data_IF_342974058727
#
_entry.id   IF_342974058727
#
_cell.length_a   1.000
_cell.length_b   1.000
_cell.length_c   1.000
_cell.angle_alpha   90.00
_cell.angle_beta   90.00
_cell.angle_gamma   90.00
#
_symmetry.space_group_name_H-M   'P 1'
#
loop_
_entity.id
_entity.type
_entity.pdbx_description
1 polymer ?
#
# COMPACT_ATOMS: atom_id res chain seq x y z
N UNK A 1 6.71 -68.29 -37.25
CA UNK A 1 5.28 -68.10 -36.87
C UNK A 1 5.12 -67.73 -35.32
N UNK A 2 4.08 -66.74 -35.29
CA UNK A 2 3.12 -65.77 -34.65
C UNK A 2 3.83 -66.42 -32.78
N UNK A 3 3.55 -65.13 -32.17
CA UNK A 3 2.20 -64.15 -31.54
C UNK A 3 2.74 -63.32 -31.29
N UNK A 4 2.38 -62.14 -31.53
CA UNK A 4 2.26 -60.58 -31.04
C UNK A 4 0.99 -60.37 -30.02
N UNK A 5 1.21 -59.94 -28.67
CA UNK A 5 -0.37 -59.91 -27.89
C UNK A 5 0.37 -58.85 -26.89
N UNK A 6 -0.10 -57.49 -27.15
CA UNK A 6 -1.12 -56.73 -26.49
C UNK A 6 -1.39 -56.39 -25.10
N UNK A 7 -0.48 -55.36 -24.60
CA UNK A 7 -1.32 -54.04 -24.03
C UNK A 7 -1.96 -54.68 -22.93
N UNK A 8 -1.78 -54.22 -21.64
CA UNK A 8 -2.72 -54.05 -20.24
C UNK A 8 -1.57 -53.15 -19.64
N UNK A 9 -1.58 -51.74 -19.68
CA UNK A 9 -2.41 -51.14 -18.58
C UNK A 9 -1.65 -50.20 -17.31
N UNK A 10 -1.33 -49.33 -17.02
CA UNK A 10 -1.69 -48.10 -16.38
C UNK A 10 -0.72 -48.76 -14.83
N UNK A 11 0.18 -47.58 -14.49
CA UNK A 11 0.49 -47.08 -13.07
C UNK A 11 1.50 -46.03 -13.01
N UNK A 12 0.30 -44.91 -13.68
CA UNK A 12 0.50 -43.86 -12.93
C UNK A 12 0.94 -43.73 -11.94
N UNK A 13 2.13 -44.02 -11.31
CA UNK A 13 3.11 -43.18 -10.35
C UNK A 13 2.76 -41.79 -10.41
N UNK A 14 1.68 -41.08 -10.44
CA UNK A 14 1.54 -39.29 -10.29
C UNK A 14 2.63 -39.62 -8.83
N UNK A 15 3.13 -38.74 -8.51
CA UNK A 15 3.81 -38.01 -7.89
C UNK A 15 3.08 -37.24 -7.23
N UNK A 16 2.07 -37.28 -6.36
CA UNK A 16 1.20 -37.02 -5.23
C UNK A 16 2.37 -36.44 -4.16
N UNK A 17 3.01 -35.51 -4.41
CA UNK A 17 3.65 -34.20 -3.81
C UNK A 17 2.25 -33.89 -3.40
N UNK A 18 1.55 -34.42 -2.17
CA UNK A 18 0.44 -33.28 -1.68
C UNK A 18 1.32 -32.07 -1.17
N UNK A 19 1.40 -31.33 -1.66
CA UNK A 19 1.10 -29.82 -1.80
C UNK A 19 0.34 -29.71 -0.41
N UNK A 20 0.76 -29.79 0.65
CA UNK A 20 0.16 -29.08 1.94
C UNK A 20 -0.55 -27.85 1.19
N UNK A 21 -1.72 -27.93 0.98
CA UNK A 21 -2.96 -26.50 0.50
C UNK A 21 -2.74 -25.76 0.93
N UNK A 22 -1.43 -25.05 1.25
CA UNK A 22 -0.84 -23.67 1.75
C UNK A 22 -1.84 -22.50 1.22
N UNK A 23 -3.19 -21.81 1.95
CA UNK A 23 -3.85 -21.14 1.04
C UNK A 23 -2.76 -19.97 0.80
N UNK A 24 -2.60 -19.83 -0.63
CA UNK A 24 -1.66 -19.01 -1.18
C UNK A 24 -1.97 -17.48 -0.72
N UNK A 25 -3.49 -16.85 -0.75
CA UNK A 25 -3.47 -15.77 -0.25
C UNK A 25 -3.48 -15.25 0.96
N UNK A 26 -3.93 -16.15 2.04
CA UNK A 26 -3.08 -16.41 3.46
C UNK A 26 -1.80 -15.87 3.56
N UNK A 27 -0.94 -16.76 2.60
CA UNK A 27 0.69 -16.38 2.50
C UNK A 27 1.04 -15.27 2.33
N UNK A 28 0.66 -14.59 0.93
CA UNK A 28 0.78 -13.31 0.46
C UNK A 28 0.68 -12.34 1.80
N UNK A 29 -0.53 -12.40 2.06
CA UNK A 29 -1.26 -11.08 2.97
C UNK A 29 -0.20 -11.27 4.03
N UNK A 30 -0.02 -12.34 4.74
CA UNK A 30 1.37 -12.46 6.01
C UNK A 30 2.22 -11.80 5.53
N UNK A 31 2.59 -11.87 4.24
CA UNK A 31 3.99 -11.62 4.52
C UNK A 31 4.32 -10.24 3.83
N UNK A 32 3.10 -9.56 2.80
CA UNK A 32 2.66 -8.14 2.33
C UNK A 32 2.52 -7.14 3.64
N UNK A 33 2.20 -7.74 4.92
CA UNK A 33 2.14 -6.64 6.29
C UNK A 33 3.12 -6.96 6.55
N UNK A 34 3.57 -8.50 6.91
CA UNK A 34 5.20 -8.03 7.87
C UNK A 34 6.26 -8.18 6.91
N UNK A 35 6.58 -8.28 5.73
CA UNK A 35 7.79 -8.30 5.75
C UNK A 35 7.14 -7.33 4.25
N UNK A 36 6.80 -6.62 3.83
CA UNK A 36 7.01 -6.08 2.53
C UNK A 36 6.13 -3.94 3.65
N UNK A 37 5.18 -4.27 4.01
CA UNK A 37 4.59 -2.75 4.41
C UNK A 37 5.15 -2.16 6.03
N UNK A 38 5.36 -3.76 6.90
CA UNK A 38 5.51 -3.13 8.24
C UNK A 38 6.91 -2.46 8.40
N UNK A 39 8.22 -2.67 7.68
CA UNK A 39 9.40 -1.94 7.49
C UNK A 39 9.23 -0.72 6.87
N UNK A 40 7.90 -0.27 6.25
CA UNK A 40 7.88 1.35 5.80
C UNK A 40 7.30 2.07 6.77
N UNK A 41 6.30 1.77 8.08
CA UNK A 41 5.39 2.29 8.69
C UNK A 41 6.93 3.56 9.57
N UNK A 42 7.44 3.30 9.61
CA UNK A 42 8.65 4.30 9.92
C UNK A 42 8.98 5.23 9.34
N UNK A 43 9.08 5.10 7.83
CA UNK A 43 9.01 6.24 6.56
C UNK A 43 7.70 7.04 7.22
N UNK A 44 6.37 6.37 7.33
CA UNK A 44 5.13 6.93 7.05
C UNK A 44 5.18 7.88 8.15
N UNK A 45 5.33 7.18 9.14
CA UNK A 45 5.77 8.03 10.85
C UNK A 45 6.37 9.25 10.40
N UNK A 46 7.87 9.19 10.04
CA UNK A 46 8.65 10.37 9.62
C UNK A 46 7.97 11.53 9.25
N UNK A 47 7.43 10.85 7.57
CA UNK A 47 6.72 11.86 6.95
C UNK A 47 5.62 12.64 7.30
N UNK A 48 4.79 12.29 8.19
CA UNK A 48 3.18 12.25 8.85
C UNK A 48 3.70 13.30 10.51
N UNK A 49 4.99 12.85 10.84
CA UNK A 49 5.24 13.34 12.49
C UNK A 49 5.99 14.95 11.94
N UNK A 50 6.11 15.45 10.47
CA UNK A 50 6.93 16.53 10.31
C UNK A 50 5.49 17.46 9.16
N UNK A 51 4.77 16.91 8.88
CA UNK A 51 3.56 17.59 8.29
C UNK A 51 2.97 17.94 9.27
N UNK A 52 3.01 17.32 10.47
CA UNK A 52 1.86 17.73 11.72
C UNK A 52 2.60 18.54 12.69
N UNK A 53 4.30 18.33 12.92
CA UNK A 53 4.90 19.88 12.83
C UNK A 53 4.58 20.96 12.55
N UNK A 54 4.07 21.70 11.17
CA UNK A 54 3.84 22.76 10.70
C UNK A 54 2.18 22.82 10.53
N UNK A 55 1.21 22.36 11.21
CA UNK A 55 -0.08 22.23 10.71
C UNK A 55 -0.99 22.17 12.02
N UNK A 56 -2.09 22.49 11.55
CA UNK A 56 -2.75 22.03 12.07
C UNK A 56 -2.45 23.35 13.90
N UNK A 57 -2.74 22.95 15.19
CA UNK A 57 -2.04 24.06 16.01
C UNK A 57 -0.45 24.60 16.06
N UNK A 58 -0.05 23.62 15.54
CA UNK A 58 1.11 24.10 15.16
C UNK A 58 1.74 25.25 13.80
N UNK A 59 0.90 25.21 13.08
CA UNK A 59 1.04 26.34 12.19
C UNK A 59 1.56 27.50 12.61
N UNK A 60 2.76 28.00 12.20
CA UNK A 60 2.92 29.68 12.20
C UNK A 60 3.01 30.34 11.29
N UNK A 61 3.07 30.29 10.02
CA UNK A 61 2.90 31.11 9.00
C UNK A 61 2.74 30.05 7.41
N UNK A 62 2.65 30.89 6.41
CA UNK A 62 2.72 29.78 4.71
C UNK A 62 4.27 29.73 4.36
N UNK A 63 4.74 30.49 5.14
CA UNK A 63 5.93 30.61 4.27
C UNK A 63 6.92 29.10 5.09
N UNK A 64 6.81 28.92 6.38
CA UNK A 64 7.51 28.05 7.22
C UNK A 64 6.51 26.22 6.92
N UNK A 65 5.19 26.40 6.29
CA UNK A 65 4.52 25.76 5.83
C UNK A 65 5.35 25.09 3.98
N UNK A 66 5.03 26.12 3.03
CA UNK A 66 5.36 25.99 1.81
C UNK A 66 6.98 25.33 2.15
N UNK A 67 8.10 26.14 2.87
CA UNK A 67 9.73 25.62 2.36
C UNK A 67 9.15 24.10 3.19
N UNK A 68 8.85 23.70 4.31
CA UNK A 68 8.84 22.41 4.71
C UNK A 68 8.29 21.30 3.87
N UNK A 69 7.08 21.83 3.41
CA UNK A 69 6.57 21.01 2.26
C UNK A 69 7.35 20.87 0.97
N UNK A 70 8.09 21.79 0.23
CA UNK A 70 8.54 21.59 -0.54
C UNK A 70 9.91 21.09 -0.58
N UNK A 71 10.55 21.65 0.68
CA UNK A 71 11.55 21.20 0.55
C UNK A 71 12.37 19.52 1.48
N UNK A 72 11.40 19.59 2.16
CA UNK A 72 11.55 18.46 3.33
C UNK A 72 10.39 17.46 3.27
N UNK A 73 8.74 17.85 3.22
CA UNK A 73 7.75 15.99 2.93
C UNK A 73 7.55 15.67 1.81
N UNK A 74 7.62 16.56 0.59
CA UNK A 74 7.49 15.99 -0.95
C UNK A 74 8.66 15.18 -1.02
N UNK A 75 10.11 15.56 -0.97
CA UNK A 75 10.87 14.59 -1.47
C UNK A 75 11.36 13.29 -0.26
N UNK A 76 11.22 13.58 0.43
CA UNK A 76 10.66 12.10 1.77
C UNK A 76 9.46 11.16 0.78
N UNK A 77 8.25 12.41 1.01
CA UNK A 77 7.12 11.26 0.82
C UNK A 77 7.14 10.43 -0.57
N UNK A 78 8.21 11.14 -1.87
CA UNK A 78 8.40 10.75 -2.85
C UNK A 78 8.80 9.16 -2.74
N UNK A 79 10.22 9.27 -1.89
CA UNK A 79 10.82 8.14 -1.75
C UNK A 79 10.12 7.31 -0.92
N UNK A 80 9.11 7.95 0.19
CA UNK A 80 7.83 6.34 0.78
C UNK A 80 7.47 5.91 -0.50
N UNK A 81 6.50 6.47 -1.48
CA UNK A 81 6.36 6.03 -2.38
C UNK A 81 6.75 4.99 -3.05
N UNK A 82 8.10 5.57 -4.02
CA UNK A 82 8.87 4.77 -4.33
C UNK A 82 9.00 2.80 -3.76
N UNK A 83 9.10 3.31 -2.51
CA UNK A 83 9.44 1.77 -1.55
C UNK A 83 7.98 1.28 -1.39
N UNK A 84 6.71 1.85 -1.26
CA UNK A 84 5.87 1.06 -1.43
C UNK A 84 5.38 0.27 -2.83
N UNK A 85 5.56 1.10 -3.83
CA UNK A 85 5.49 0.68 -5.06
C UNK A 85 6.22 -0.62 -5.42
N UNK A 86 7.50 -0.58 -4.96
CA UNK A 86 8.54 -1.70 -5.00
C UNK A 86 7.89 -3.05 -4.18
N UNK A 87 7.19 -2.49 -3.34
CA UNK A 87 6.56 -3.92 -2.39
C UNK A 87 5.67 -5.14 -3.59
N UNK A 88 6.04 -6.48 -3.46
CA UNK A 88 5.61 -7.30 -4.29
C UNK A 88 4.44 -7.58 -3.47
N UNK A 89 3.67 -8.13 -4.63
CA UNK A 89 2.33 -9.07 -4.46
C UNK A 89 2.42 -10.05 -5.21
N UNK A 90 1.72 -11.47 -4.31
CA UNK A 90 1.61 -12.87 -5.34
C UNK A 90 0.26 -13.19 -5.75
N UNK A 91 -0.36 -12.95 -5.42
CA UNK A 91 -1.92 -13.03 -5.58
C UNK A 91 -2.62 -11.69 -6.07
N UNK A 92 -4.01 -12.26 -6.64
CA UNK A 92 -4.42 -10.78 -7.24
C UNK A 92 -5.37 -10.24 -6.28
N UNK A 93 -5.80 -10.82 -5.02
CA UNK A 93 -6.37 -10.25 -4.03
C UNK A 93 -5.09 -9.58 -2.81
N UNK A 94 -4.35 -9.61 -2.82
CA UNK A 94 -3.18 -8.94 -2.38
C UNK A 94 -3.14 -8.02 -2.86
N UNK A 95 -2.74 -7.89 -4.55
CA UNK A 95 -2.40 -6.71 -5.38
C UNK A 95 -3.42 -5.57 -5.10
N UNK A 96 -5.31 -6.05 -5.19
CA UNK A 96 -5.82 -5.22 -5.38
C UNK A 96 -6.12 -4.48 -3.76
N UNK A 97 -5.40 -4.77 -2.72
CA UNK A 97 -5.04 -4.36 -1.56
C UNK A 97 -3.92 -2.83 -2.10
N UNK A 98 -2.77 -3.97 -2.16
CA UNK A 98 -2.02 -2.55 -2.40
C UNK A 98 -2.14 -1.70 -3.38
N UNK A 99 -2.44 -1.60 -4.85
CA UNK A 99 -2.67 -0.46 -5.23
C UNK A 99 -3.57 0.37 -4.85
N UNK A 100 -4.84 -0.18 -3.68
CA UNK A 100 -5.51 0.96 -3.05
C UNK A 100 -4.56 1.40 -2.13
N UNK A 101 -3.69 1.11 -1.39
CA UNK A 101 -2.50 1.57 -0.62
C UNK A 101 -1.67 3.04 -1.61
N UNK A 102 -1.29 2.59 -2.47
CA UNK A 102 -0.24 3.35 -3.74
C UNK A 102 -1.15 4.36 -3.73
N UNK A 103 -2.56 4.05 -4.63
CA UNK A 103 -3.26 5.09 -4.56
C UNK A 103 -3.57 6.34 -3.98
N UNK A 104 -3.61 5.55 -1.77
CA UNK A 104 -3.67 6.54 -1.31
C UNK A 104 -2.71 7.79 -1.28
N UNK A 105 -1.40 6.90 -1.11
CA UNK A 105 -0.32 7.55 -1.05
C UNK A 105 0.14 8.10 -1.94
N UNK A 106 -0.30 8.15 -3.33
CA UNK A 106 0.00 9.11 -4.22
C UNK A 106 -0.67 10.61 -4.22
N UNK A 107 -2.41 10.12 -3.63
CA UNK A 107 -3.42 11.33 -3.53
C UNK A 107 -3.30 12.27 -3.10
N UNK A 108 -2.40 11.52 -1.66
CA UNK A 108 -1.63 12.41 -0.88
C UNK A 108 -1.23 13.22 -1.33
N UNK A 109 0.68 12.57 -2.10
CA UNK A 109 1.63 13.27 -2.32
C UNK A 109 1.07 14.29 -2.98
N UNK A 110 0.05 13.90 -4.32
CA UNK A 110 -0.86 15.12 -5.15
C UNK A 110 -1.11 16.39 -4.60
N UNK A 111 -2.25 16.23 -3.17
CA UNK A 111 -2.07 16.87 -2.56
C UNK A 111 -1.00 18.05 -1.94
N UNK A 112 -0.38 17.45 -1.49
CA UNK A 112 0.83 18.33 -0.73
C UNK A 112 1.61 19.48 -2.13
N UNK A 113 1.55 18.81 -3.03
CA UNK A 113 2.12 19.77 -4.37
C UNK A 113 1.36 20.30 -4.95
N UNK A 114 0.04 20.32 -4.47
CA UNK A 114 -1.22 21.09 -4.63
C UNK A 114 -0.96 22.26 -3.70
N UNK A 115 -0.85 21.90 -2.91
CA UNK A 115 -1.08 23.00 -1.53
C UNK A 115 0.42 23.64 -1.17
N UNK A 116 1.74 23.86 -2.40
CA UNK A 116 2.36 24.04 -2.64
C UNK A 116 2.25 25.29 -3.97
N UNK A 117 2.22 24.60 -4.79
CA UNK A 117 1.05 25.33 -5.57
C UNK A 117 0.66 26.34 -5.11
N UNK A 118 -0.75 26.13 -4.40
CA UNK A 118 -1.09 27.64 -3.76
C UNK A 118 -1.07 28.20 -2.59
N UNK A 119 0.26 27.73 -2.04
CA UNK A 119 0.75 29.08 -1.59
C UNK A 119 1.75 29.87 -2.48
N UNK A 120 2.56 29.20 -3.53
CA UNK A 120 3.07 29.99 -4.18
C UNK A 120 2.51 31.19 -5.45
N UNK A 121 0.91 31.06 -5.32
CA UNK A 121 -0.06 31.78 -5.99
C UNK A 121 -1.15 32.41 -5.21
N UNK A 122 -0.99 32.11 -4.18
CA UNK A 122 -2.10 32.99 -3.30
C UNK A 122 -3.40 32.33 -3.83
N UNK A 123 -3.69 31.23 -4.14
CA UNK A 123 -4.70 30.31 -5.09
C UNK A 123 -6.02 29.62 -3.95
N UNK A 124 -7.15 30.27 -3.48
CA UNK A 124 -7.66 29.40 -2.33
C UNK A 124 -8.36 28.51 -2.76
N UNK A 125 -8.78 28.52 -4.43
CA UNK A 125 -9.06 26.99 -5.30
C UNK A 125 -8.03 26.17 -5.40
N UNK A 126 -7.04 26.30 -5.17
CA UNK A 126 -5.46 25.25 -5.07
C UNK A 126 -6.05 24.71 -3.79
N UNK A 127 -6.06 26.00 -2.57
CA UNK A 127 -6.20 25.09 -1.50
C UNK A 127 -7.43 23.99 -1.13
N UNK A 128 -8.45 24.48 -1.38
CA UNK A 128 -9.89 23.72 -1.92
C UNK A 128 -9.13 22.44 -2.47
N UNK A 129 -8.99 22.48 -3.35
CA UNK A 129 -8.29 20.95 -4.57
C UNK A 129 -7.40 20.44 -3.23
N UNK A 130 -6.54 20.78 -3.10
CA UNK A 130 -5.18 20.27 -2.02
C UNK A 130 -6.31 19.40 -0.87
N UNK A 131 -6.97 20.04 -0.11
CA UNK A 131 -7.71 19.73 0.96
C UNK A 131 -8.64 18.76 0.27
N UNK A 132 -9.16 18.56 -0.44
CA UNK A 132 -10.13 17.80 -1.21
C UNK A 132 -9.44 16.33 -1.07
N UNK A 133 -8.18 16.40 -2.05
CA UNK A 133 -7.15 15.71 -2.50
C UNK A 133 -7.19 14.99 -1.17
N UNK A 134 -6.28 15.45 -0.16
CA UNK A 134 -6.29 14.83 1.27
C UNK A 134 -7.59 14.29 1.88
N UNK A 135 -8.55 14.50 1.63
CA UNK A 135 -9.51 13.98 2.22
C UNK A 135 -9.72 12.49 1.58
N UNK A 136 -9.81 12.23 0.06
CA UNK A 136 -9.72 11.33 -0.88
C UNK A 136 -8.57 10.31 -0.44
N UNK A 137 -7.55 10.98 0.10
CA UNK A 137 -6.64 10.02 0.19
C UNK A 137 -6.76 9.24 1.94
N UNK A 138 -7.29 10.03 2.64
CA UNK A 138 -7.88 9.80 4.00
C UNK A 138 -8.69 8.78 3.82
N UNK A 139 -9.39 8.56 2.95
CA UNK A 139 -10.80 7.62 2.61
C UNK A 139 -10.08 6.45 2.20
N UNK A 140 -9.12 6.47 1.27
CA UNK A 140 -8.52 5.47 0.78
C UNK A 140 -7.76 4.50 1.48
N UNK A 141 -7.06 5.49 3.09
CA UNK A 141 -6.47 4.62 3.91
C UNK A 141 -7.16 3.72 4.37
N UNK A 142 -8.49 4.72 4.99
CA UNK A 142 -9.79 3.70 5.60
C UNK A 142 -9.96 2.41 4.69
N UNK A 143 -10.09 2.33 3.56
CA UNK A 143 -10.40 1.12 2.29
C UNK A 143 -9.31 0.37 2.02
N UNK A 144 -8.39 0.86 2.12
CA UNK A 144 -6.95 -0.53 2.47
C UNK A 144 -7.02 -1.41 3.83
N UNK A 145 -7.45 -0.19 4.58
CA UNK A 145 -7.61 -0.84 6.08
C UNK A 145 -8.75 -2.12 6.05
N UNK A 146 -9.74 -1.56 5.44
CA UNK A 146 -10.89 -2.59 5.50
C UNK A 146 -11.16 -3.60 5.04
N UNK A 147 -10.07 -3.31 3.36
CA UNK A 147 -9.87 -4.58 2.56
C UNK A 147 -8.89 -5.69 3.09
N UNK A 148 -7.58 -5.09 3.96
CA UNK A 148 -7.03 -6.07 4.74
C UNK A 148 -7.89 -6.85 5.88
N UNK A 149 -8.64 -6.10 6.56
CA UNK A 149 -9.57 -6.82 7.67
C UNK A 149 -10.39 -7.86 7.11
N UNK A 150 -10.79 -7.65 5.83
CA UNK A 150 -11.75 -8.49 5.20
C UNK A 150 -10.90 -9.75 4.68
N UNK A 151 -10.10 -9.39 3.98
CA UNK A 151 -9.10 -10.45 3.49
C UNK A 151 -8.41 -11.60 4.79
N UNK A 152 -7.91 -10.98 5.76
CA UNK A 152 -7.62 -11.53 6.91
C UNK A 152 -8.31 -12.13 7.53
N UNK A 153 -9.94 -11.67 7.46
CA UNK A 153 -11.17 -12.98 8.02
C UNK A 153 -11.23 -13.85 6.92
N UNK A 154 -11.27 -13.93 5.63
CA UNK A 154 -11.56 -14.74 4.61
C UNK A 154 -10.57 -15.59 4.57
N UNK A 155 -9.43 -15.60 4.85
CA UNK A 155 -8.13 -16.27 5.03
C UNK A 155 -7.85 -17.48 6.30
N UNK A 156 -8.93 -16.62 7.18
CA UNK A 156 -8.48 -17.09 8.25
C UNK A 156 -7.06 -16.53 8.94
N UNK A 157 -6.42 -15.26 8.89
CA UNK A 157 -5.20 -14.34 9.34
C UNK A 157 -5.53 -13.58 10.39
N UNK A 158 -4.47 -13.62 11.89
CA UNK A 158 -4.62 -12.93 12.91
C UNK A 158 -3.68 -11.87 12.57
N UNK A 159 -4.47 -10.51 12.17
CA UNK A 159 -3.51 -9.57 12.37
C UNK A 159 -3.23 -8.79 13.69
N UNK A 160 -2.12 -9.04 13.77
CA UNK A 160 -2.13 -8.11 15.58
C UNK A 160 -2.09 -6.79 15.14
N UNK A 161 -2.51 -6.18 15.67
CA UNK A 161 -2.08 -4.77 15.99
C UNK A 161 -1.80 -4.60 17.05
N UNK A 162 -0.23 -3.48 17.11
CA UNK A 162 0.70 -3.40 17.76
C UNK A 162 0.24 -1.71 17.90
#
# INVERSE_FOLDING_TARGET
MKKLTVFMLVLCCFSILSACSTDPVKKDLITYVNDGMLPLAQDEKAVTEKYESVTGDNFTDDETLYNTLRDDIIPEYTKYLDKVEAVKTETPEVRAVHETYIKAVSTQKEALITMVDALEKGDLNLINEGNTKLSEGKKLFRDFGEQVNTLAKEHDVKINKK
#
